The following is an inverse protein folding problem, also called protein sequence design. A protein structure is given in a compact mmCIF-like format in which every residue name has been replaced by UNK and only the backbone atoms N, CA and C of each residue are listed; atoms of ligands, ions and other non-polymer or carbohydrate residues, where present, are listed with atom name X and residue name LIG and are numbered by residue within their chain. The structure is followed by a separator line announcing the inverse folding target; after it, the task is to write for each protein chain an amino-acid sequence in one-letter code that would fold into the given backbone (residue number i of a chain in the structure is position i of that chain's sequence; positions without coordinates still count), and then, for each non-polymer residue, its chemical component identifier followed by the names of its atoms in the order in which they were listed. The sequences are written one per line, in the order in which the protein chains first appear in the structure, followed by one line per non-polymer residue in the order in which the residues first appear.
data_IF_736043067753
#
_entry.id   IF_736043067753
#
_cell.length_a   1.000
_cell.length_b   1.000
_cell.length_c   1.000
_cell.angle_alpha   90.00
_cell.angle_beta   90.00
_cell.angle_gamma   90.00
#
_symmetry.space_group_name_H-M   'P 1'
#
loop_
_entity.id
_entity.type
_entity.pdbx_description
1 polymer ?
#
# COMPACT_ATOMS: atom_id res chain seq x y z
N UNK A 1 0.94 23.17 1.27
CA UNK A 1 1.77 22.24 1.64
C UNK A 1 3.15 23.09 3.10
N UNK A 2 3.55 22.30 4.20
CA UNK A 2 4.56 22.26 4.86
C UNK A 2 5.92 21.85 4.61
N UNK A 3 5.95 20.73 4.30
CA UNK A 3 7.10 19.58 3.42
C UNK A 3 6.97 19.79 2.26
N UNK A 4 8.46 19.40 1.43
CA UNK A 4 8.49 19.20 0.49
C UNK A 4 9.66 18.03 0.57
N UNK A 5 9.02 16.67 -0.31
CA UNK A 5 10.44 16.05 0.10
C UNK A 5 11.05 15.50 -1.94
N UNK A 6 12.12 15.55 -1.73
CA UNK A 6 13.02 15.29 -3.06
C UNK A 6 13.96 14.28 -2.33
N UNK A 7 14.33 12.79 -3.57
CA UNK A 7 15.06 11.99 -2.93
C UNK A 7 16.47 12.75 -3.98
N UNK A 8 17.82 12.59 -3.84
CA UNK A 8 19.03 12.43 -4.63
C UNK A 8 18.57 10.96 -5.83
N UNK A 9 18.73 11.57 -6.94
CA UNK A 9 18.49 10.54 -7.86
C UNK A 9 19.26 9.16 -7.63
N UNK A 10 20.27 9.26 -7.07
CA UNK A 10 20.94 8.13 -6.17
C UNK A 10 20.61 6.99 -5.59
N UNK A 11 19.41 7.71 -4.76
CA UNK A 11 18.33 6.91 -4.38
C UNK A 11 17.52 5.57 -4.86
N UNK A 12 17.82 5.16 -6.08
CA UNK A 12 17.27 4.64 -7.08
C UNK A 12 17.99 3.80 -6.64
N UNK A 13 19.37 3.67 -6.01
CA UNK A 13 19.99 2.60 -5.75
C UNK A 13 20.02 1.31 -4.74
N UNK A 14 19.50 2.11 -3.64
CA UNK A 14 18.25 1.48 -2.46
C UNK A 14 17.70 0.98 -3.00
N UNK A 15 16.66 1.14 -3.59
CA UNK A 15 15.50 0.37 -4.39
C UNK A 15 15.97 -0.68 -5.16
N UNK A 16 16.83 -1.49 -5.72
CA UNK A 16 18.06 -2.22 -6.58
C UNK A 16 18.82 -3.14 -5.92
N UNK A 17 19.39 -2.62 -4.19
CA UNK A 17 20.05 -3.07 -3.12
C UNK A 17 18.74 -4.00 -2.89
N UNK A 18 17.83 -3.38 -2.37
CA UNK A 18 16.90 -3.95 -1.61
C UNK A 18 15.77 -5.10 -2.37
N UNK A 19 15.94 -5.01 -3.65
CA UNK A 19 15.53 -5.98 -4.74
C UNK A 19 14.32 -5.53 -4.90
N UNK A 20 13.53 -4.24 -4.76
CA UNK A 20 12.24 -3.73 -5.33
C UNK A 20 12.16 -3.86 -6.77
N UNK A 21 11.12 -4.70 -6.92
CA UNK A 21 10.44 -4.47 -8.09
C UNK A 21 9.47 -3.86 -8.68
N UNK A 22 8.84 -2.95 -7.23
CA UNK A 22 7.88 -2.11 -7.78
C UNK A 22 7.33 -1.01 -6.57
N UNK A 23 6.99 0.55 -7.16
CA UNK A 23 6.87 1.32 -6.25
C UNK A 23 5.51 1.56 -6.65
N UNK A 24 5.06 1.96 -5.53
CA UNK A 24 3.01 3.58 -6.05
C UNK A 24 3.68 5.01 -6.14
N UNK A 25 3.32 5.06 -7.04
CA UNK A 25 3.30 7.53 -6.98
C UNK A 25 2.32 7.81 -6.52
N UNK A 26 0.91 6.96 -6.25
CA UNK A 26 -0.46 7.36 -5.96
C UNK A 26 0.08 8.03 -4.47
N UNK A 27 1.00 9.28 -4.34
CA UNK A 27 0.91 10.04 -2.61
C UNK A 27 0.62 11.70 -2.73
N UNK A 28 0.18 11.62 -1.91
CA UNK A 28 0.23 13.40 -1.46
C UNK A 28 1.47 14.43 -1.96
N UNK A 29 2.95 13.27 -1.84
CA UNK A 29 4.62 14.16 -1.86
C UNK A 29 4.57 13.88 -3.19
N UNK A 30 4.15 13.57 -4.25
CA UNK A 30 4.44 13.01 -6.12
C UNK A 30 4.88 14.35 -6.60
N UNK A 31 3.85 15.32 -6.47
CA UNK A 31 4.51 16.73 -7.03
C UNK A 31 4.81 17.95 -6.30
N UNK A 32 5.65 17.02 -5.49
CA UNK A 32 5.99 18.52 -4.18
C UNK A 32 7.03 19.49 -5.04
N UNK A 33 7.53 18.85 -6.41
CA UNK A 33 7.96 19.34 -7.37
C UNK A 33 7.89 19.82 -8.21
N UNK A 34 6.54 19.33 -8.63
CA UNK A 34 5.68 19.81 -9.78
C UNK A 34 5.92 18.72 -11.01
N UNK A 35 4.86 18.99 -12.14
CA UNK A 35 5.43 18.22 -13.17
C UNK A 35 6.55 17.71 -13.55
N UNK A 36 7.57 18.56 -13.86
CA UNK A 36 8.91 18.59 -14.34
C UNK A 36 10.16 17.13 -13.20
N UNK A 37 9.60 17.37 -12.10
CA UNK A 37 10.07 16.06 -11.19
C UNK A 37 9.56 15.08 -11.73
N UNK A 38 8.23 14.93 -11.24
CA UNK A 38 7.91 13.56 -11.39
C UNK A 38 7.87 13.17 -12.80
N UNK A 39 7.98 13.56 -14.25
CA UNK A 39 8.26 13.32 -15.43
C UNK A 39 10.13 12.27 -15.09
N UNK A 40 10.64 13.20 -14.32
CA UNK A 40 12.23 12.59 -14.40
C UNK A 40 12.24 11.35 -13.28
N UNK A 41 10.80 11.70 -12.15
CA UNK A 41 11.13 10.13 -11.59
C UNK A 41 10.84 8.92 -12.16
N UNK A 42 9.46 9.10 -12.79
CA UNK A 42 9.21 7.98 -14.11
C UNK A 42 9.93 7.62 -15.06
N UNK A 43 10.79 8.40 -15.50
CA UNK A 43 12.14 8.17 -16.36
C UNK A 43 13.23 7.15 -15.71
N UNK A 44 13.53 7.54 -14.81
CA UNK A 44 14.41 6.81 -13.30
C UNK A 44 13.89 5.79 -13.56
N UNK A 45 12.89 5.15 -13.15
CA UNK A 45 12.20 4.23 -12.52
C UNK A 45 11.95 3.08 -13.53
N UNK A 46 11.09 3.83 -14.97
CA UNK A 46 11.49 2.80 -16.19
C UNK A 46 12.98 2.55 -16.65
N UNK A 47 14.16 3.62 -16.61
CA UNK A 47 15.37 3.11 -17.09
C UNK A 47 16.13 2.34 -16.06
N UNK A 48 15.43 1.96 -14.77
CA UNK A 48 16.22 0.75 -13.91
C UNK A 48 14.95 -0.52 -13.70
N UNK A 49 14.14 -0.74 -14.44
CA UNK A 49 12.88 -1.47 -14.66
C UNK A 49 12.56 -1.68 -13.15
N UNK A 50 12.05 -0.52 -12.54
CA UNK A 50 11.52 -0.89 -11.09
C UNK A 50 9.98 -0.23 -12.03
N UNK A 51 9.44 -1.39 -11.85
CA UNK A 51 7.45 -1.46 -12.06
C UNK A 51 7.19 -0.07 -11.40
N UNK A 52 5.97 0.63 -11.60
CA UNK A 52 5.18 1.57 -10.72
C UNK A 52 3.71 1.31 -11.35
N UNK A 53 2.84 2.51 -10.64
CA UNK A 53 1.74 2.57 -10.76
C UNK A 53 1.19 3.99 -10.10
N UNK A 54 0.03 4.82 -10.38
CA UNK A 54 -0.72 5.78 -9.33
C UNK A 54 0.14 7.03 -9.74
N UNK A 55 0.46 7.16 -10.84
CA UNK A 55 1.02 8.56 -11.39
C UNK A 55 1.13 8.17 -12.60
N UNK A 56 1.10 9.41 -13.71
CA UNK A 56 1.58 9.38 -15.05
C UNK A 56 1.65 10.64 -15.85
N UNK A 57 2.02 10.61 -17.16
CA UNK A 57 2.02 11.80 -17.93
C UNK A 57 0.84 12.38 -18.17
N UNK A 58 -0.38 11.32 -18.23
CA UNK A 58 -1.67 11.99 -17.95
C UNK A 58 -2.78 10.76 -17.59
N UNK A 59 -3.74 10.90 -17.69
CA UNK A 59 -5.00 10.54 -16.81
C UNK A 59 -5.00 8.64 -16.95
N UNK A 60 -4.60 8.17 -18.53
CA UNK A 60 -4.75 7.13 -18.64
C UNK A 60 -3.34 6.39 -18.36
N UNK A 61 -1.88 6.93 -18.42
CA UNK A 61 -0.86 6.44 -17.76
C UNK A 61 -0.81 6.44 -16.15
N UNK A 62 -1.55 7.33 -15.74
CA UNK A 62 -1.79 6.84 -13.96
C UNK A 62 -2.66 6.16 -13.78
N UNK A 63 -3.38 5.84 -14.41
CA UNK A 63 -4.49 4.63 -13.98
C UNK A 63 -4.42 3.49 -14.66
N UNK A 64 -3.19 3.21 -15.39
CA UNK A 64 -2.37 1.90 -15.84
C UNK A 64 -2.34 0.95 -14.78
N UNK A 65 -2.20 -0.13 -14.63
CA UNK A 65 -1.75 -1.05 -13.55
C UNK A 65 -0.58 -1.56 -13.95
N UNK A 66 0.38 -1.75 -12.91
CA UNK A 66 1.46 -2.13 -12.82
C UNK A 66 1.37 -3.65 -12.96
N UNK A 67 2.00 -4.32 -13.84
CA UNK A 67 2.18 -5.89 -13.49
C UNK A 67 3.38 -6.83 -13.47
N UNK A 68 3.20 -6.99 -12.93
CA UNK A 68 4.67 -8.03 -11.87
C UNK A 68 4.56 -9.62 -12.30
N UNK A 69 5.80 -10.43 -12.38
CA UNK A 69 5.89 -11.65 -12.50
C UNK A 69 6.47 -12.62 -11.49
N UNK A 70 5.97 -13.24 -10.81
CA UNK A 70 7.01 -14.33 -10.27
C UNK A 70 6.81 -15.58 -10.28
N UNK A 71 7.23 -16.86 -10.99
CA UNK A 71 7.15 -18.50 -10.84
C UNK A 71 5.65 -18.37 -11.75
N UNK A 72 5.95 -17.89 -12.92
CA UNK A 72 4.10 -17.90 -13.46
C UNK A 72 3.27 -17.42 -12.91
N UNK A 73 3.33 -16.68 -11.65
CA UNK A 73 2.04 -16.20 -11.17
C UNK A 73 1.96 -14.61 -11.02
N UNK A 74 1.01 -13.89 -12.12
CA UNK A 74 1.51 -12.41 -12.60
C UNK A 74 0.29 -11.94 -11.18
N UNK A 75 0.86 -10.40 -10.75
CA UNK A 75 0.06 -9.55 -9.55
C UNK A 75 -0.03 -8.47 -10.53
N UNK A 76 -1.65 -7.93 -10.65
CA UNK A 76 -1.35 -6.70 -11.19
C UNK A 76 -1.79 -5.54 -10.31
N UNK A 77 -1.14 -4.52 -10.14
CA UNK A 77 -1.23 -3.31 -8.88
C UNK A 77 -1.98 -2.33 -10.02
N UNK A 78 -2.89 -2.16 -9.05
CA UNK A 78 -3.56 -0.57 -9.30
C UNK A 78 -3.57 0.25 -8.22
N UNK A 79 -2.71 1.53 -8.97
CA UNK A 79 -2.71 2.57 -7.12
C UNK A 79 -3.31 3.59 -7.05
N UNK A 80 -4.31 4.67 -5.85
CA UNK A 80 -5.35 5.17 -5.81
C UNK A 80 -4.25 6.65 -4.92
N UNK A 81 -5.19 7.69 -4.69
CA UNK A 81 -4.69 8.07 -3.45
C UNK A 81 -5.97 9.35 -3.69
N UNK A 82 -6.21 9.69 -2.73
CA UNK A 82 -7.53 10.56 -1.76
C UNK A 82 -6.82 11.83 -1.32
N UNK A 83 -5.54 12.15 -1.31
CA UNK A 83 -5.03 13.13 -1.10
C UNK A 83 -3.89 14.47 -2.14
N UNK A 84 -4.34 15.26 -1.90
CA UNK A 84 -3.92 16.13 -3.05
C UNK A 84 -4.57 16.42 -4.61
N UNK A 85 -6.57 16.83 -4.83
CA UNK A 85 -6.98 16.39 -5.64
C UNK A 85 -6.55 17.58 -6.43
N UNK A 86 -5.43 18.21 -6.82
CA UNK A 86 -5.00 19.44 -7.16
C UNK A 86 -3.71 18.28 -8.26
N UNK A 87 -3.39 17.64 -7.83
CA UNK A 87 -2.46 16.58 -8.46
C UNK A 87 -2.59 15.49 -9.30
N UNK A 88 -3.61 15.71 -9.29
CA UNK A 88 -4.67 14.70 -10.01
C UNK A 88 -4.54 14.38 -11.52
N UNK A 89 -3.98 13.74 -12.38
CA UNK A 89 -3.50 13.68 -13.39
C UNK A 89 -4.77 13.88 -14.63
N UNK A 90 -4.70 14.48 -16.06
CA UNK A 90 -6.03 14.57 -16.97
C UNK A 90 -5.79 14.17 -17.92
N UNK A 91 -6.41 14.41 -19.14
CA UNK A 91 -6.14 13.90 -20.36
C UNK A 91 -4.88 14.47 -20.59
N UNK A 92 -4.32 15.76 -20.66
CA UNK A 92 -2.93 16.43 -20.67
C UNK A 92 -2.45 17.26 -19.80
N UNK A 93 -2.35 16.73 -18.65
CA UNK A 93 -1.62 17.04 -17.22
C UNK A 93 -1.01 15.99 -16.68
N UNK A 94 0.77 15.53 -15.71
CA UNK A 94 1.06 14.24 -15.65
C UNK A 94 0.27 15.02 -14.11
N UNK A 95 0.30 13.77 -13.39
CA UNK A 95 -0.16 13.98 -11.80
C UNK A 95 -0.93 12.52 -11.32
N UNK A 96 -1.15 12.15 -10.11
CA UNK A 96 -1.25 11.06 -9.59
C UNK A 96 -2.63 10.63 -10.52
N UNK A 97 -3.14 9.25 -9.64
CA UNK A 97 -4.33 8.83 -10.03
C UNK A 97 -5.17 9.18 -8.73
N UNK A 98 -5.90 10.21 -8.81
CA UNK A 98 -6.39 10.73 -7.53
C UNK A 98 -8.11 9.80 -7.55
N UNK A 99 -8.70 9.62 -6.24
CA UNK A 99 -9.94 9.10 -6.17
C UNK A 99 -10.39 9.63 -4.88
N UNK A 100 -11.84 10.32 -4.48
CA UNK A 100 -11.90 10.43 -3.67
C UNK A 100 -12.71 9.07 -2.64
N UNK A 101 -12.90 8.93 -1.58
CA UNK A 101 -13.21 7.50 -0.66
C UNK A 101 -15.15 7.79 -1.01
N UNK A 102 -15.65 6.96 -1.76
CA UNK A 102 -16.57 6.91 -1.91
C UNK A 102 -17.32 5.39 -2.69
N UNK A 103 -18.51 5.31 -2.25
CA UNK A 103 -19.19 4.46 -2.95
C UNK A 103 -20.18 4.92 -4.08
N UNK A 104 -20.22 5.95 -4.30
CA UNK A 104 -20.90 6.41 -5.37
C UNK A 104 -21.20 6.27 -6.85
N UNK A 105 -21.80 5.38 -7.26
CA UNK A 105 -21.70 4.54 -8.88
C UNK A 105 -21.12 5.51 -9.36
N UNK A 106 -20.89 6.52 -9.78
CA UNK A 106 -20.73 7.63 -11.21
C UNK A 106 -19.08 7.45 -10.68
N UNK A 107 -18.55 7.91 -9.43
CA UNK A 107 -17.30 7.92 -9.02
C UNK A 107 -16.33 6.86 -8.62
N UNK A 108 -17.24 5.85 -8.24
CA UNK A 108 -16.89 4.78 -7.91
C UNK A 108 -16.13 3.86 -9.34
N UNK A 109 -16.91 3.82 -10.27
CA UNK A 109 -17.24 3.48 -11.76
C UNK A 109 -15.32 3.41 -12.15
N UNK A 110 -14.59 4.65 -11.85
CA UNK A 110 -13.53 4.29 -12.13
C UNK A 110 -12.25 3.09 -11.28
N UNK A 111 -12.57 3.19 -10.01
CA UNK A 111 -11.82 2.34 -9.31
C UNK A 111 -12.18 0.81 -10.28
N UNK A 112 -13.51 0.77 -10.13
CA UNK A 112 -14.03 -0.64 -10.73
C UNK A 112 -13.40 -0.89 -12.16
N UNK A 113 -13.32 -0.14 -12.75
CA UNK A 113 -12.74 -0.37 -14.22
C UNK A 113 -11.19 -0.38 -14.49
N UNK A 114 -10.30 0.40 -13.07
CA UNK A 114 -9.23 0.00 -12.94
C UNK A 114 -8.54 -1.15 -12.21
N UNK A 115 -9.59 -1.91 -11.33
CA UNK A 115 -9.63 -3.72 -10.93
C UNK A 115 -9.89 -4.23 -12.17
N UNK A 116 -11.21 -3.96 -12.77
CA UNK A 116 -11.15 -4.81 -14.01
C UNK A 116 -9.86 -4.74 -15.25
N UNK A 117 -9.33 -3.92 -15.81
CA UNK A 117 -8.04 -3.67 -16.65
C UNK A 117 -6.79 -4.35 -15.77
N UNK A 118 -6.76 -3.99 -14.55
CA UNK A 118 -5.50 -4.91 -14.14
C UNK A 118 -5.64 -6.61 -14.34
N UNK A 119 -7.10 -6.67 -13.85
CA UNK A 119 -7.74 -8.63 -14.69
C UNK A 119 -7.28 -8.95 -15.64
N UNK A 120 -7.63 -7.62 -16.68
CA UNK A 120 -7.62 -7.98 -17.88
C UNK A 120 -6.33 -8.31 -19.09
N UNK A 121 -5.41 -7.79 -17.74
CA UNK A 121 -3.51 -8.05 -18.25
C UNK A 121 -3.13 -9.57 -18.36
N UNK A 122 -4.07 -10.13 -17.34
CA UNK A 122 -3.75 -11.94 -17.48
C UNK A 122 -3.53 -12.03 -15.95
N UNK A 123 -3.81 -10.59 -15.12
CA UNK A 123 -3.53 -11.09 -13.39
C UNK A 123 -3.85 -12.15 -13.00
N UNK A 124 -3.24 -13.09 -12.11
CA UNK A 124 -3.57 -13.67 -11.07
C UNK A 124 -4.44 -13.43 -9.81
N UNK A 125 -3.43 -12.51 -9.32
CA UNK A 125 -3.88 -11.56 -8.05
C UNK A 125 -4.04 -10.11 -8.93
N UNK A 126 -5.16 -9.41 -8.10
CA UNK A 126 -5.42 -7.85 -8.29
C UNK A 126 -4.74 -6.98 -6.57
N UNK A 127 -3.93 -6.60 -6.55
CA UNK A 127 -3.57 -5.41 -5.71
C UNK A 127 -4.06 -3.94 -5.52
N UNK A 128 -4.93 -3.70 -4.72
CA UNK A 128 -5.54 -2.35 -5.04
C UNK A 128 -4.30 -1.55 -3.99
N UNK A 129 -3.96 -0.70 -4.33
CA UNK A 129 -3.20 0.31 -3.36
C UNK A 129 -3.49 1.86 -2.96
N UNK A 130 -3.77 2.45 -1.78
CA UNK A 130 -4.27 3.73 -1.70
C UNK A 130 -3.41 4.31 -0.87
N UNK A 131 -2.99 5.24 -1.38
CA UNK A 131 -2.68 6.93 -0.02
C UNK A 131 -3.53 7.63 0.37
N UNK A 132 -4.04 6.88 1.73
CA UNK A 132 -5.66 8.04 2.15
C UNK A 132 -5.73 8.14 3.68
N UNK A 133 -5.66 9.01 3.85
CA UNK A 133 -6.76 9.78 5.35
C UNK A 133 -5.77 10.55 5.76
N UNK A 134 -5.60 10.92 7.08
CA UNK A 134 -4.50 11.78 7.74
C UNK A 134 -3.54 10.43 8.38
N UNK A 135 -2.23 11.02 8.84
CA UNK A 135 -1.29 11.11 9.18
C UNK A 135 -1.60 10.53 11.14
N UNK A 136 -1.18 9.63 11.13
CA UNK A 136 -1.15 8.94 13.09
C UNK A 136 -2.71 8.50 13.24
N UNK A 137 -3.26 8.09 11.85
CA UNK A 137 -4.50 7.61 12.61
C UNK A 137 -5.20 6.25 12.94
N UNK A 138 -4.94 6.03 14.08
CA UNK A 138 -4.84 4.22 14.59
C UNK A 138 -6.24 3.79 14.67
N UNK A 139 -7.67 3.98 13.87
CA UNK A 139 -8.54 3.48 13.34
C UNK A 139 -9.11 3.53 12.05
N UNK A 140 -8.99 3.47 11.20
CA UNK A 140 -9.74 3.46 9.97
C UNK A 140 -11.56 3.72 10.16
N UNK A 141 -11.82 4.90 9.93
CA UNK A 141 -13.32 4.88 9.84
C UNK A 141 -14.66 4.37 9.45
N UNK A 142 -15.67 4.19 9.44
CA UNK A 142 -16.82 3.06 9.01
C UNK A 142 -16.54 3.20 7.44
N UNK A 143 -16.43 4.95 6.73
CA UNK A 143 -16.80 4.97 5.25
C UNK A 143 -15.65 4.39 4.35
N UNK A 144 -14.28 4.50 5.25
CA UNK A 144 -13.29 3.72 4.95
C UNK A 144 -13.42 2.22 4.62
N UNK A 145 -13.78 1.45 5.79
CA UNK A 145 -14.06 0.31 5.53
C UNK A 145 -15.32 0.00 4.76
N UNK A 146 -16.35 0.91 4.27
CA UNK A 146 -17.68 0.69 3.36
C UNK A 146 -16.69 1.01 1.76
N UNK A 147 -15.71 1.86 1.72
CA UNK A 147 -14.99 1.91 0.87
C UNK A 147 -13.90 0.30 0.42
N UNK A 148 -13.22 0.19 1.54
CA UNK A 148 -12.46 -1.09 1.23
C UNK A 148 -13.36 -2.70 0.68
N UNK A 149 -14.37 -2.38 1.36
CA UNK A 149 -15.32 -3.56 0.75
C UNK A 149 -15.61 -3.66 -0.48
N UNK A 150 -15.90 -2.32 -0.66
CA UNK A 150 -16.98 -1.89 -2.55
C UNK A 150 -15.55 -2.51 -3.36
N UNK A 151 -14.15 -2.02 -2.81
CA UNK A 151 -13.40 -2.14 -3.70
C UNK A 151 -12.89 -3.97 -3.88
N UNK A 152 -12.87 -4.70 -2.92
CA UNK A 152 -12.96 -6.45 -2.89
C UNK A 152 -13.99 -6.47 -3.64
N UNK A 153 -15.26 -6.63 -3.37
CA UNK A 153 -16.38 -6.54 -4.32
C UNK A 153 -16.27 -6.26 -5.45
N UNK A 154 -15.45 -5.38 -5.95
CA UNK A 154 -15.06 -4.94 -7.82
C UNK A 154 -14.10 -6.03 -7.71
N UNK A 155 -13.61 -7.11 -7.34
CA UNK A 155 -12.67 -7.66 -7.72
C UNK A 155 -11.30 -7.83 -7.28
N UNK A 156 -10.65 -6.77 -6.73
CA UNK A 156 -9.46 -6.92 -6.11
C UNK A 156 -9.66 -8.18 -4.78
N UNK A 157 -8.21 -8.61 -5.31
CA UNK A 157 -8.05 -9.66 -4.16
C UNK A 157 -6.85 -9.25 -2.52
N UNK A 158 -6.41 -8.32 -2.53
CA UNK A 158 -5.70 -7.95 -1.57
C UNK A 158 -5.44 -6.43 -1.86
N UNK A 159 -6.36 -5.62 -0.44
CA UNK A 159 -6.27 -4.12 -0.25
C UNK A 159 -5.33 -3.41 0.74
N UNK A 160 -4.13 -2.92 -0.09
CA UNK A 160 -3.54 -2.11 0.22
C UNK A 160 -3.31 -0.31 0.60
N UNK A 161 -3.46 -0.18 2.06
CA UNK A 161 -3.84 1.29 2.71
C UNK A 161 -2.65 1.55 2.82
N UNK A 162 -2.23 2.96 2.51
CA UNK A 162 -1.23 3.38 3.60
C UNK A 162 -1.48 5.03 3.58
N UNK A 163 -0.61 5.54 4.50
CA UNK A 163 -0.80 7.12 4.87
C UNK A 163 -0.08 7.54 6.52
N UNK A 164 -0.98 6.88 6.84
CA UNK A 164 -1.18 7.09 8.80
C UNK A 164 -0.02 7.43 9.46
N UNK A 165 1.22 6.40 8.82
CA UNK A 165 2.63 6.18 9.41
C UNK A 165 2.48 5.27 10.39
N UNK A 166 1.63 4.81 10.47
CA UNK A 166 1.12 3.65 11.80
C UNK A 166 0.41 2.69 11.00
N UNK A 167 0.66 1.02 11.88
CA UNK A 167 -0.25 0.18 11.10
C UNK A 167 -1.38 0.13 11.93
N UNK A 168 -2.53 -0.01 11.12
CA UNK A 168 -3.85 -0.52 11.50
C UNK A 168 -4.28 -1.48 11.81
N UNK A 169 -5.43 -1.98 11.85
CA UNK A 169 -5.60 -3.59 12.07
C UNK A 169 -5.78 -4.22 10.59
N UNK A 170 -5.71 -5.41 10.24
CA UNK A 170 -6.22 -6.14 9.57
C UNK A 170 -7.58 -6.76 9.19
N UNK A 171 -8.21 -6.57 8.29
CA UNK A 171 -9.46 -7.14 8.37
C UNK A 171 -9.75 -8.52 7.18
N UNK A 172 -10.17 -9.85 7.24
CA UNK A 172 -10.48 -11.23 6.63
C UNK A 172 -11.43 -10.80 5.69
N UNK A 173 -11.90 -10.42 4.48
CA UNK A 173 -13.26 -9.99 4.24
C UNK A 173 -13.54 -11.14 3.30
N UNK A 174 -14.39 -11.81 3.25
CA UNK A 174 -14.64 -12.99 2.66
C UNK A 174 -13.25 -13.51 1.90
N UNK A 175 -12.38 -14.11 2.74
CA UNK A 175 -11.37 -15.07 2.11
C UNK A 175 -10.11 -14.16 2.10
N UNK A 176 -10.03 -12.57 1.79
CA UNK A 176 -9.26 -11.72 1.48
C UNK A 176 -8.58 -10.91 2.05
N UNK A 177 -7.29 -10.11 2.31
CA UNK A 177 -6.89 -9.75 3.22
C UNK A 177 -7.22 -8.01 2.70
N UNK A 178 -7.39 -7.32 3.57
CA UNK A 178 -7.75 -5.87 3.85
C UNK A 178 -6.71 -5.49 4.94
N UNK A 179 -5.38 -4.60 4.56
CA UNK A 179 -4.61 -3.63 5.51
C UNK A 179 -4.91 -2.25 5.18
N UNK A 180 -5.65 -1.81 6.33
CA UNK A 180 -6.29 -0.15 6.31
C UNK A 180 -4.91 0.52 6.24
N UNK A 181 -4.09 0.45 6.88
CA UNK A 181 -2.76 1.18 6.51
C UNK A 181 -1.34 0.03 7.23
N UNK A 182 -0.11 0.24 6.25
CA UNK A 182 0.51 -0.56 6.30
C UNK A 182 1.95 -0.01 7.18
N UNK A 183 1.49 1.58 7.42
CA UNK A 183 2.59 2.29 8.33
C UNK A 183 4.00 2.22 7.80
N UNK A 184 5.20 2.66 8.40
CA UNK A 184 6.23 2.78 7.36
C UNK A 184 7.32 1.63 7.68
N UNK A 185 8.03 1.08 6.52
CA UNK A 185 9.19 0.05 6.80
C UNK A 185 10.66 0.82 6.59
N UNK A 186 10.92 2.06 6.18
CA UNK A 186 12.22 3.24 6.45
C UNK A 186 11.54 4.44 6.74
N UNK A 187 11.84 4.85 7.65
CA UNK A 187 11.88 6.08 7.89
C UNK A 187 12.55 6.92 9.06
N UNK A 188 12.90 8.13 9.17
CA UNK A 188 13.45 9.36 9.98
C UNK A 188 12.49 10.09 10.50
N UNK A 189 11.41 10.49 10.71
CA UNK A 189 10.64 10.88 11.28
C UNK A 189 10.60 11.16 12.69
N UNK A 190 10.26 12.17 13.61
CA UNK A 190 10.22 11.68 15.08
C UNK A 190 9.30 10.84 15.16
N UNK A 191 9.67 10.24 16.26
CA UNK A 191 8.95 9.24 16.89
C UNK A 191 7.45 9.73 17.74
N UNK A 192 6.64 9.74 17.43
CA UNK A 192 5.62 10.07 18.79
C UNK A 192 5.17 8.98 19.46
N UNK A 193 3.84 9.63 20.65
CA UNK A 193 3.01 8.62 21.15
C UNK A 193 2.72 7.68 20.83
N UNK A 194 1.97 7.26 19.40
CA UNK A 194 2.03 6.44 18.71
C UNK A 194 3.00 5.20 18.26
N UNK A 195 4.08 5.69 18.59
CA UNK A 195 5.21 4.54 18.18
C UNK A 195 5.39 4.30 16.55
N UNK A 196 5.55 5.02 16.27
CA UNK A 196 5.64 5.04 14.39
C UNK A 196 6.89 4.42 14.25
N UNK A 197 7.84 4.31 15.04
CA UNK A 197 9.10 3.43 14.98
C UNK A 197 9.02 1.93 14.84
N UNK A 198 7.53 1.61 15.33
CA UNK A 198 7.14 0.41 16.11
C UNK A 198 6.47 -0.46 14.88
N UNK A 199 6.98 -1.42 13.58
CA UNK A 199 6.50 -1.33 12.49
C UNK A 199 6.38 -2.91 11.96
N UNK A 200 5.91 -3.17 10.96
CA UNK A 200 5.46 -4.69 10.54
C UNK A 200 6.31 -4.71 9.03
N UNK A 201 6.94 -5.74 9.25
CA UNK A 201 7.02 -6.18 7.53
C UNK A 201 6.21 -7.15 6.85
N UNK A 202 5.10 -7.29 5.93
CA UNK A 202 4.23 -7.57 5.19
C UNK A 202 4.81 -9.03 4.35
N UNK A 203 4.27 -10.12 4.99
CA UNK A 203 4.68 -10.97 3.85
C UNK A 203 3.36 -12.14 3.47
N UNK A 204 2.91 -11.95 2.37
CA UNK A 204 1.92 -12.59 1.86
C UNK A 204 2.34 -13.32 0.30
N UNK A 205 1.79 -14.60 0.94
CA UNK A 205 2.33 -15.76 -0.26
C UNK A 205 0.82 -15.83 -0.54
N UNK A 206 1.10 -16.21 -2.49
CA UNK A 206 0.28 -16.31 -3.03
C UNK A 206 0.29 -17.76 -4.12
N UNK A 207 -1.04 -17.79 -4.81
CA UNK A 207 -1.00 -18.70 -6.00
C UNK A 207 -2.01 -18.24 -7.04
N UNK A 208 -2.26 -18.86 -8.05
CA UNK A 208 -3.21 -18.75 -9.03
C UNK A 208 -4.70 -18.53 -8.14
N UNK A 209 -4.66 -19.25 -6.95
CA UNK A 209 -5.98 -19.05 -6.64
C UNK A 209 -5.97 -18.03 -5.54
N UNK A 210 -5.56 -17.51 -5.55
CA UNK A 210 -5.73 -16.08 -4.39
C UNK A 210 -4.66 -15.94 -3.24
N UNK A 211 -4.83 -15.76 -2.33
CA UNK A 211 -3.49 -16.01 -0.97
C UNK A 211 -3.84 -17.25 -0.27
N UNK A 212 -2.82 -17.45 -0.13
CA UNK A 212 -2.48 -18.57 0.66
C UNK A 212 -2.31 -18.90 1.89
N UNK A 213 -1.18 -17.85 2.54
CA UNK A 213 -0.41 -17.59 3.76
C UNK A 213 -0.36 -15.63 4.03
N UNK A 214 -0.37 -15.59 4.75
CA UNK A 214 -0.21 -13.93 5.27
C UNK A 214 0.68 -13.94 6.45
N UNK A 215 2.07 -13.66 6.75
CA UNK A 215 2.69 -13.21 7.63
C UNK A 215 3.20 -11.97 8.15
N UNK A 216 3.72 -11.69 8.89
CA UNK A 216 3.78 -10.56 9.56
C UNK A 216 5.39 -10.50 10.64
N UNK A 217 6.55 -9.87 10.22
CA UNK A 217 7.81 -9.64 10.76
C UNK A 217 7.47 -8.29 11.74
N UNK A 218 7.55 -8.45 12.75
CA UNK A 218 7.76 -6.87 13.69
C UNK A 218 8.95 -6.67 13.60
N UNK A 219 9.66 -5.38 12.97
CA UNK A 219 10.31 -4.37 12.83
C UNK A 219 10.84 -2.76 13.87
N UNK A 220 11.24 -2.90 14.43
CA UNK A 220 12.07 -1.30 14.96
C UNK A 220 12.74 -0.45 13.79
N UNK A 221 12.12 0.92 13.73
CA UNK A 221 12.68 1.44 13.01
C UNK A 221 13.38 2.33 13.98
N UNK A 222 14.61 2.66 13.67
CA UNK A 222 15.95 2.98 14.98
C UNK A 222 17.23 3.08 14.03
N UNK A 223 17.76 4.82 14.41
CA UNK A 223 19.24 5.01 13.89
C UNK A 223 19.03 4.71 12.17
N UNK A 224 17.98 5.08 11.99
CA UNK A 224 17.66 5.08 10.42
C UNK A 224 17.60 3.77 9.60
N UNK A 225 17.26 2.41 10.41
CA UNK A 225 17.85 1.58 10.21
C UNK A 225 16.28 0.41 10.57
N UNK A 226 15.87 -0.87 9.55
CA UNK A 226 15.10 -1.81 10.11
C UNK A 226 15.99 -2.96 10.84
N UNK A 227 15.10 -2.81 12.11
CA UNK A 227 15.90 -4.03 13.11
C UNK A 227 14.54 -5.49 13.26
N UNK A 228 15.08 -6.39 13.05
CA UNK A 228 14.00 -7.16 13.61
C UNK A 228 14.03 -7.42 15.01
N UNK A 229 12.67 -7.37 15.55
CA UNK A 229 12.58 -6.98 16.77
C UNK A 229 12.13 -8.48 18.08
N UNK A 230 12.72 -8.43 19.23
CA UNK A 230 12.18 -9.64 19.83
C UNK A 230 11.98 -9.01 21.17
N UNK A 231 11.58 -10.17 22.36
CA UNK A 231 11.56 -9.71 23.18
C UNK A 231 10.57 -8.31 23.77
N UNK A 232 10.75 -7.85 24.87
CA UNK A 232 9.54 -6.56 24.81
C UNK A 232 8.68 -6.28 23.98
N UNK A 233 9.65 -5.28 22.91
CA UNK A 233 9.34 -4.79 21.40
C UNK A 233 8.32 -5.55 20.68
N UNK A 234 8.74 -6.84 20.26
CA UNK A 234 8.11 -8.04 19.86
C UNK A 234 6.68 -7.79 20.42
N UNK A 235 6.59 -7.99 21.71
CA UNK A 235 5.30 -8.37 22.14
C UNK A 235 4.58 -7.23 21.93
N UNK A 236 4.94 -6.20 22.30
CA UNK A 236 4.59 -4.84 22.08
C UNK A 236 3.12 -4.83 21.15
N UNK A 237 4.23 -4.88 19.77
CA UNK A 237 4.01 -5.05 18.39
C UNK A 237 2.50 -5.57 18.42
N UNK A 238 3.11 -6.92 18.74
CA UNK A 238 2.14 -8.31 18.47
C UNK A 238 0.76 -8.17 19.42
N UNK A 239 0.16 -7.49 20.44
CA UNK A 239 -0.87 -7.34 21.53
C UNK A 239 -0.94 -5.86 20.32
N UNK A 240 -0.64 -5.25 20.22
CA UNK A 240 -0.96 -3.75 19.50
C UNK A 240 -2.03 -4.68 17.88
N UNK A 241 -1.44 -5.19 17.27
CA UNK A 241 -1.94 -5.64 16.03
C UNK A 241 -3.02 -6.78 15.72
N UNK A 242 -2.78 -7.38 17.20
CA UNK A 242 -3.74 -8.19 17.57
C UNK A 242 -5.34 -7.72 17.99
N UNK A 243 -5.04 -6.83 18.91
CA UNK A 243 -6.17 -5.66 19.23
C UNK A 243 -6.67 -5.18 18.22
N UNK A 244 -6.30 -4.24 17.32
CA UNK A 244 -6.76 -3.92 16.39
C UNK A 244 -7.12 -4.49 15.24
N UNK A 245 -6.89 -6.09 15.17
CA UNK A 245 -7.06 -7.10 13.90
C UNK A 245 -8.42 -7.82 14.59
N UNK A 246 -8.54 -8.30 16.03
CA UNK A 246 -9.13 -8.86 16.75
C UNK A 246 -11.02 -7.95 16.72
N UNK A 247 -10.81 -6.46 16.66
CA UNK A 247 -11.73 -5.51 16.55
C UNK A 247 -12.74 -5.76 15.41
N UNK A 248 -11.92 -6.28 13.87
CA UNK A 248 -12.50 -6.64 12.91
C UNK A 248 -12.70 -8.35 13.02
N UNK A 249 -12.55 -8.65 13.86
CA UNK A 249 -12.72 -10.56 13.95
C UNK A 249 -11.86 -10.93 13.27
N UNK A 250 -10.12 -10.70 13.11
CA UNK A 250 -9.63 -11.54 12.65
C UNK A 250 -8.43 -11.77 13.56
N UNK A 251 -8.34 -12.99 13.65
CA UNK A 251 -7.16 -13.53 14.75
C UNK A 251 -5.76 -13.71 14.23
N UNK A 252 -4.95 -13.24 14.82
CA UNK A 252 -3.45 -13.29 14.60
C UNK A 252 -2.54 -13.59 16.12
N UNK A 253 -1.74 -14.76 15.18
CA UNK A 253 -0.86 -15.80 16.63
C UNK A 253 0.66 -15.88 16.24
N UNK A 254 1.45 -15.73 17.25
CA UNK A 254 2.72 -15.93 17.52
C UNK A 254 3.23 -17.26 16.53
N UNK A 255 4.20 -16.98 16.01
CA UNK A 255 5.08 -18.33 14.92
C UNK A 255 6.50 -18.36 15.04
N UNK A 256 7.30 -18.90 16.50
CA UNK A 256 8.61 -18.70 16.75
C UNK A 256 8.67 -16.74 16.38
N UNK A 257 9.15 -16.19 15.85
CA UNK A 257 9.65 -14.46 15.86
C UNK A 257 9.07 -13.76 14.18
N UNK A 258 7.90 -14.27 14.08
CA UNK A 258 7.26 -13.80 13.57
C UNK A 258 5.36 -14.33 13.71
N UNK A 259 4.53 -13.39 13.28
CA UNK A 259 3.01 -13.23 13.03
C UNK A 259 2.43 -14.09 12.03
N UNK A 260 1.23 -14.89 12.23
CA UNK A 260 0.49 -15.53 11.28
C UNK A 260 -0.75 -14.69 11.67
N UNK A 261 -1.48 -14.49 10.32
CA UNK A 261 -3.22 -14.44 9.99
C UNK A 261 -3.67 -15.13 9.74
N UNK A 262 -4.92 -15.32 10.34
CA UNK A 262 -5.66 -16.58 10.20
C UNK A 262 -6.35 -16.19 8.64
N UNK A 263 -6.35 -16.77 7.48
CA UNK A 263 -7.03 -16.21 5.88
C UNK A 263 -8.59 -16.92 6.06
N UNK A 264 -9.16 -18.45 6.77
CA UNK A 264 -10.46 -18.76 7.09
C UNK A 264 -10.67 -18.68 8.67
N UNK A 265 -12.14 -19.03 8.94
CA UNK A 265 -12.67 -19.03 10.05
C UNK A 265 -13.35 -20.28 9.12
N UNK A 266 -12.71 -21.65 9.93
CA UNK A 266 -12.92 -23.16 9.89
C UNK A 266 -14.63 -23.11 10.69
#
# INVERSE_FOLDING_TARGET
KVFFFRADPTAINVLKVAGIDYVTLANNHTLDFQEAALLETLERLDRNNIAHAGAGMDINEASRPALLEAKGIKVGVVAFTNNEPDFSATESRPGTNYTPITTDDKIFKRVKSAIASARDTGANIVVFSIHWGPNMRQFPPDYFKEFAHAVMDAGADIFHGHSAHIFQGIEIYKGKPIMYDTGDFIDDYYVGPEKNDQQLLYLITTSSSGVERFELIPVLISECQVNQTTGEIFDEIFERIKMLSNAMGTEVFKKGNRLEIVLSID
#
